data_IF_842648787358
#
_entry.id   IF_842648787358
#
_cell.length_a   1.000
_cell.length_b   1.000
_cell.length_c   1.000
_cell.angle_alpha   90.00
_cell.angle_beta   90.00
_cell.angle_gamma   90.00
#
_symmetry.space_group_name_H-M   'P 1'
#
loop_
_entity.id
_entity.type
_entity.pdbx_description
1 polymer ?
#
# COMPACT_ATOMS: atom_id res chain seq x y z
N UNK A 1 0.24 -16.37 -22.90
CA UNK A 1 0.81 -15.06 -23.14
C UNK A 1 1.57 -14.51 -22.28
N UNK A 2 2.90 -14.45 -23.18
CA UNK A 2 4.58 -13.93 -22.55
C UNK A 2 3.94 -12.60 -21.55
N UNK A 3 4.58 -12.64 -20.24
CA UNK A 3 4.80 -10.79 -19.19
C UNK A 3 5.43 -10.01 -20.47
N UNK A 4 5.28 -8.50 -20.19
CA UNK A 4 5.99 -7.97 -20.56
C UNK A 4 7.41 -7.70 -19.97
N UNK A 5 8.74 -7.79 -19.72
CA UNK A 5 9.43 -7.94 -19.53
C UNK A 5 9.67 -6.55 -18.26
N UNK A 6 8.73 -5.70 -18.23
CA UNK A 6 8.21 -4.72 -17.08
C UNK A 6 7.58 -5.05 -16.26
N UNK A 7 6.73 -6.12 -16.59
CA UNK A 7 5.29 -7.27 -15.59
C UNK A 7 4.41 -6.49 -16.24
N UNK A 8 4.50 -4.84 -16.84
CA UNK A 8 3.27 -3.86 -16.99
C UNK A 8 2.79 -4.91 -18.17
N UNK A 9 1.28 -4.69 -18.60
CA UNK A 9 0.07 -5.40 -19.91
C UNK A 9 0.56 -4.50 -20.71
N UNK A 10 0.91 -5.42 -21.44
CA UNK A 10 0.82 -4.41 -22.92
C UNK A 10 0.09 -3.90 -23.93
N UNK A 11 -1.34 -4.02 -23.23
CA UNK A 11 -2.45 -3.75 -23.73
C UNK A 11 -3.02 -4.51 -25.06
N UNK A 12 -2.35 -5.62 -25.30
CA UNK A 12 -2.72 -6.78 -26.05
C UNK A 12 -4.21 -7.11 -26.57
N UNK A 13 -4.72 -7.24 -25.37
CA UNK A 13 -6.45 -7.55 -25.26
C UNK A 13 -7.42 -6.35 -25.30
N UNK A 14 -7.09 -4.89 -25.04
CA UNK A 14 -7.86 -4.36 -24.81
C UNK A 14 -9.14 -3.70 -26.44
N UNK A 15 -8.58 -4.34 -27.53
CA UNK A 15 -9.58 -3.74 -28.80
C UNK A 15 -9.62 -5.71 -28.95
N UNK A 16 -9.44 -6.63 -28.49
CA UNK A 16 -9.86 -7.94 -28.69
C UNK A 16 -11.06 -7.99 -28.39
N UNK A 17 -12.28 -7.81 -28.33
CA UNK A 17 -13.17 -7.88 -27.94
C UNK A 17 -13.98 -9.02 -27.43
N UNK A 18 -12.92 -9.48 -26.18
CA UNK A 18 -12.76 -10.37 -25.92
C UNK A 18 -14.16 -10.69 -24.46
N UNK A 19 -15.19 -11.98 -25.01
CA UNK A 19 -16.22 -12.10 -23.85
C UNK A 19 -15.72 -11.83 -22.25
N UNK A 20 -15.88 -11.24 -21.25
CA UNK A 20 -16.00 -11.56 -19.84
C UNK A 20 -16.17 -12.61 -19.20
N UNK A 21 -17.16 -13.73 -19.80
CA UNK A 21 -17.89 -14.88 -19.77
C UNK A 21 -16.75 -16.13 -19.95
N UNK A 22 -15.26 -15.91 -20.65
CA UNK A 22 -14.65 -16.50 -21.10
C UNK A 22 -13.72 -17.11 -19.86
N UNK A 23 -14.01 -18.70 -19.80
CA UNK A 23 -13.05 -19.53 -18.55
C UNK A 23 -12.01 -18.91 -18.70
N UNK A 24 -11.28 -19.30 -17.14
CA UNK A 24 -9.55 -18.91 -17.05
C UNK A 24 -9.38 -17.30 -17.48
N UNK A 25 -9.63 -16.69 -17.67
CA UNK A 25 -9.42 -15.07 -18.13
C UNK A 25 -9.84 -14.19 -16.54
N UNK A 26 -8.29 -13.27 -16.87
CA UNK A 26 -8.49 -12.22 -16.15
C UNK A 26 -9.04 -10.91 -16.48
N UNK A 27 -10.00 -10.23 -15.38
CA UNK A 27 -10.52 -8.77 -15.89
C UNK A 27 -9.76 -8.14 -15.71
N UNK A 28 -9.40 -7.17 -16.43
CA UNK A 28 -8.28 -5.97 -16.41
C UNK A 28 -9.41 -4.47 -16.26
N UNK A 29 -9.08 -3.98 -15.72
CA UNK A 29 -9.77 -1.95 -15.91
C UNK A 29 -8.67 -1.18 -16.81
N UNK A 30 -9.34 -0.57 -17.99
CA UNK A 30 -8.78 0.55 -18.62
C UNK A 30 -8.57 1.76 -17.67
N UNK A 31 -7.13 1.91 -17.59
CA UNK A 31 -7.03 3.31 -16.59
C UNK A 31 -6.95 4.03 -17.85
N UNK A 32 -7.30 5.47 -16.91
CA UNK A 32 -7.16 6.44 -17.52
C UNK A 32 -5.65 7.25 -17.90
N UNK A 33 -5.37 8.21 -19.00
CA UNK A 33 -4.46 9.15 -19.20
C UNK A 33 -3.46 9.70 -17.78
N UNK A 34 -4.57 10.25 -17.04
CA UNK A 34 -4.28 10.93 -15.55
C UNK A 34 -5.18 10.48 -14.45
N UNK A 35 -4.49 9.65 -13.30
CA UNK A 35 -5.21 9.68 -12.60
C UNK A 35 -6.05 10.19 -11.19
N UNK A 36 -7.04 10.33 -10.85
CA UNK A 36 -7.61 11.37 -9.97
C UNK A 36 -6.35 11.22 -8.56
N UNK A 37 -6.17 12.84 -8.31
CA UNK A 37 -5.41 12.72 -7.00
C UNK A 37 -5.98 11.75 -5.66
N UNK A 38 -5.25 11.25 -4.76
CA UNK A 38 -5.22 11.01 -3.44
C UNK A 38 -4.82 12.19 -2.11
N UNK A 39 -4.92 11.84 -1.25
CA UNK A 39 -5.04 12.32 0.05
C UNK A 39 -3.95 11.74 0.73
N UNK A 40 -1.97 12.11 0.93
CA UNK A 40 -1.63 11.50 1.58
C UNK A 40 -0.98 12.25 3.00
N UNK A 41 -0.90 12.06 3.84
CA UNK A 41 0.20 12.67 4.65
C UNK A 41 1.70 12.60 4.12
N UNK A 42 2.46 13.19 3.99
CA UNK A 42 3.95 14.10 3.71
C UNK A 42 4.22 14.84 4.64
N UNK A 43 5.22 14.80 5.42
CA UNK A 43 5.60 15.82 6.17
C UNK A 43 5.08 16.71 7.31
N UNK A 44 4.88 16.60 8.40
CA UNK A 44 4.41 17.90 9.19
C UNK A 44 3.26 17.59 9.16
N UNK A 45 1.72 17.86 9.77
CA UNK A 45 0.56 18.02 10.17
C UNK A 45 -0.55 17.82 9.29
N UNK A 46 -0.56 17.92 8.15
CA UNK A 46 -1.77 18.02 7.30
C UNK A 46 -1.50 17.09 6.28
N UNK A 47 -2.75 16.46 5.59
CA UNK A 47 -2.28 15.37 3.85
C UNK A 47 -2.12 16.35 2.98
N UNK A 48 -1.93 16.18 2.20
CA UNK A 48 -1.69 16.87 0.27
C UNK A 48 -2.39 15.80 -0.32
N UNK A 49 -2.85 16.41 -1.50
CA UNK A 49 -2.81 16.08 -2.61
C UNK A 49 -2.23 15.39 -3.49
N UNK A 50 -1.35 13.90 -3.71
CA UNK A 50 -0.93 13.12 -4.66
C UNK A 50 -1.51 12.84 -5.82
N UNK A 51 -0.53 13.06 -6.86
CA UNK A 51 -1.12 12.00 -8.02
C UNK A 51 0.28 11.78 -8.87
N UNK A 52 0.55 10.11 -8.61
CA UNK A 52 1.63 9.74 -8.91
C UNK A 52 1.74 8.56 -9.64
N UNK A 53 1.23 8.42 -10.53
CA UNK A 53 0.99 7.47 -11.81
C UNK A 53 2.18 6.08 -12.09
N UNK A 54 2.30 5.21 -11.33
CA UNK A 54 2.93 3.77 -11.76
C UNK A 54 2.34 2.55 -12.33
N UNK A 55 0.54 3.17 -12.46
CA UNK A 55 0.33 1.24 -12.55
C UNK A 55 -0.83 1.59 -13.86
N UNK A 56 -0.74 0.80 -14.75
CA UNK A 56 -1.58 0.79 -15.94
C UNK A 56 -2.54 -0.58 -15.66
N UNK A 57 -3.87 -0.08 -16.41
CA UNK A 57 -4.17 -1.64 -16.80
C UNK A 57 -4.57 -2.87 -16.03
N UNK A 58 -4.52 -2.66 -14.63
CA UNK A 58 -4.21 -3.22 -13.42
C UNK A 58 -5.37 -4.75 -13.60
N UNK A 59 -5.32 -5.81 -13.07
CA UNK A 59 -6.12 -7.04 -12.94
C UNK A 59 -7.13 -6.06 -11.62
N UNK A 60 -8.66 -6.45 -12.45
CA UNK A 60 -9.62 -6.32 -11.42
C UNK A 60 -10.08 -8.08 -10.64
N UNK A 61 -10.13 -8.62 -11.91
CA UNK A 61 -10.38 -10.14 -11.19
C UNK A 61 -9.77 -11.07 -12.03
N UNK A 62 -9.11 -12.08 -10.73
CA UNK A 62 -7.97 -13.48 -11.45
C UNK A 62 -8.64 -14.01 -12.03
N UNK A 63 -7.69 -14.83 -12.72
CA UNK A 63 -8.03 -15.94 -13.86
C UNK A 63 -9.01 -16.93 -13.00
N UNK A 64 -8.81 -17.61 -11.43
CA UNK A 64 -9.43 -18.19 -11.21
C UNK A 64 -10.38 -17.68 -10.48
N UNK A 65 -11.34 -16.35 -11.09
CA UNK A 65 -12.39 -15.86 -10.74
C UNK A 65 -12.67 -15.19 -9.60
N UNK A 66 -11.40 -15.20 -8.51
CA UNK A 66 -11.61 -14.03 -7.42
C UNK A 66 -10.90 -13.22 -7.86
N UNK A 67 -11.91 -11.72 -7.00
CA UNK A 67 -10.99 -10.78 -6.46
C UNK A 67 -9.77 -9.99 -6.79
N UNK A 68 -9.38 -9.46 -7.39
CA UNK A 68 -7.90 -8.94 -7.67
C UNK A 68 -7.35 -7.84 -6.13
N UNK A 69 -6.22 -8.03 -5.40
CA UNK A 69 -5.78 -7.44 -4.18
C UNK A 69 -6.34 -5.64 -4.61
N UNK A 70 -6.21 -5.32 -5.39
CA UNK A 70 -6.85 -4.14 -6.17
C UNK A 70 -8.15 -4.02 -5.34
N UNK A 71 -9.37 -4.77 -5.49
CA UNK A 71 -10.32 -4.88 -5.36
C UNK A 71 -10.52 -5.47 -3.73
N UNK A 72 -10.37 -6.30 -3.52
CA UNK A 72 -10.67 -7.09 -2.26
C UNK A 72 -9.56 -5.81 -0.92
N UNK A 73 -8.54 -5.71 -1.08
CA UNK A 73 -8.82 -4.35 -0.06
C UNK A 73 -9.70 -3.46 -0.06
N UNK A 74 -9.87 -2.95 -0.54
CA UNK A 74 -10.98 -1.71 -0.61
C UNK A 74 -12.09 -2.19 -0.07
N UNK A 75 -13.15 -2.90 -0.64
CA UNK A 75 -14.26 -4.08 -0.23
C UNK A 75 -13.93 -4.27 1.47
N UNK A 76 -12.68 -4.63 2.24
CA UNK A 76 -12.38 -4.70 3.27
C UNK A 76 -12.39 -3.57 4.17
N UNK A 77 -11.63 -3.03 3.79
CA UNK A 77 -10.78 -1.40 4.56
C UNK A 77 -12.60 -0.79 4.34
N UNK A 78 -13.33 -0.48 3.22
CA UNK A 78 -14.69 0.23 3.62
C UNK A 78 -15.63 -0.54 4.88
N UNK A 79 -15.85 -1.87 4.61
CA UNK A 79 -16.39 -3.11 5.39
C UNK A 79 -16.01 -2.70 7.14
N UNK A 80 -14.57 -2.22 6.90
CA UNK A 80 -14.12 -2.47 8.18
C UNK A 80 -14.05 -0.85 8.86
N UNK A 81 -13.96 0.00 7.92
CA UNK A 81 -15.03 1.61 8.47
C UNK A 81 -13.38 2.51 8.56
N UNK A 82 -12.28 1.84 7.65
CA UNK A 82 -10.66 2.52 7.53
C UNK A 82 -11.03 3.45 6.53
N UNK A 83 -10.92 4.56 7.72
CA UNK A 83 -10.53 5.85 6.80
C UNK A 83 -8.74 6.66 6.96
N UNK A 84 -8.06 5.83 7.17
CA UNK A 84 -6.83 6.21 7.33
C UNK A 84 -5.73 5.06 7.37
N UNK A 85 -4.87 4.56 6.57
CA UNK A 85 -3.95 3.58 5.85
C UNK A 85 -2.73 4.22 6.08
N UNK A 86 -2.05 3.11 6.74
CA UNK A 86 -0.33 3.20 6.92
C UNK A 86 -0.11 2.09 6.14
N UNK A 87 0.79 2.19 5.57
CA UNK A 87 1.75 1.12 4.49
C UNK A 87 3.21 1.28 3.98
N UNK A 88 3.50 0.76 3.38
CA UNK A 88 4.92 0.91 2.95
C UNK A 88 4.91 1.72 1.29
N UNK A 89 6.31 2.90 1.03
CA UNK A 89 6.09 3.12 -0.19
C UNK A 89 6.14 2.51 -1.55
N UNK A 90 6.26 1.62 -1.54
CA UNK A 90 6.17 0.24 -2.37
C UNK A 90 4.45 0.07 -2.84
N UNK A 91 3.79 0.56 -1.95
CA UNK A 91 2.05 0.25 -2.28
C UNK A 91 1.57 1.76 -2.55
N UNK A 92 2.09 2.73 -3.03
CA UNK A 92 1.49 3.91 -3.86
C UNK A 92 1.10 3.87 -4.95
N UNK A 93 1.62 2.72 -5.88
CA UNK A 93 1.04 2.29 -7.14
C UNK A 93 -0.66 1.74 -7.09
N UNK A 94 -0.61 0.79 -5.97
CA UNK A 94 -1.72 0.17 -5.51
C UNK A 94 -2.90 1.31 -5.11
N UNK A 95 -2.24 2.35 -4.02
CA UNK A 95 -3.26 3.26 -3.82
C UNK A 95 -3.92 3.99 -4.67
N UNK A 96 -3.50 4.34 -6.21
CA UNK A 96 -3.48 5.18 -7.02
C UNK A 96 -4.91 4.27 -7.74
N UNK A 97 -4.45 3.35 -8.02
CA UNK A 97 -5.44 1.95 -8.59
C UNK A 97 -6.77 1.66 -7.85
N UNK A 98 -6.78 1.34 -6.40
CA UNK A 98 -7.73 1.68 -5.53
C UNK A 98 -8.22 2.88 -5.31
N UNK A 99 -8.01 4.32 -5.11
CA UNK A 99 -9.15 5.07 -5.34
C UNK A 99 -9.66 5.60 -6.65
N UNK A 100 -8.89 5.10 -7.83
CA UNK A 100 -9.64 5.27 -9.02
C UNK A 100 -10.47 4.28 -9.29
N UNK A 101 -10.39 3.16 -9.09
CA UNK A 101 -11.42 1.98 -9.13
C UNK A 101 -12.65 2.37 -8.43
N UNK A 102 -12.03 2.54 -7.00
CA UNK A 102 -13.31 3.23 -5.54
C UNK A 102 -14.03 4.60 -6.09
N UNK A 103 -13.68 5.14 -7.05
CA UNK A 103 -14.39 6.30 -7.60
C UNK A 103 -15.35 6.06 -8.59
N UNK A 104 -15.44 5.47 -9.65
CA UNK A 104 -15.59 4.63 -10.42
C UNK A 104 -17.39 3.82 -10.05
N UNK A 105 -16.76 3.44 -9.05
CA UNK A 105 -18.34 2.32 -8.55
C UNK A 105 -18.90 3.33 -7.08
N UNK A 106 -20.21 3.75 -7.72
CA UNK A 106 -20.59 4.40 -6.36
C UNK A 106 -21.16 4.05 -4.91
N UNK A 107 -20.97 3.02 -4.83
CA UNK A 107 -21.16 2.27 -3.28
C UNK A 107 -19.84 2.24 -2.63
N UNK A 108 -18.86 2.39 -3.32
CA UNK A 108 -16.87 2.39 -2.74
C UNK A 108 -16.61 3.88 -2.84
N UNK A 109 -17.73 5.39 -3.05
CA UNK A 109 -16.65 6.37 -3.66
C UNK A 109 -15.87 6.76 -2.09
N UNK A 110 -16.19 6.32 -0.95
CA UNK A 110 -16.46 7.16 0.39
C UNK A 110 -14.46 6.62 0.44
N UNK A 111 -14.24 5.58 -0.60
CA UNK A 111 -12.71 5.18 0.09
C UNK A 111 -11.60 6.21 -0.76
N UNK A 112 -12.58 7.30 -1.44
CA UNK A 112 -11.92 8.38 -2.09
C UNK A 112 -11.68 9.55 -0.62
N UNK A 113 -12.09 9.35 0.15
CA UNK A 113 -11.56 10.09 1.36
C UNK A 113 -10.77 9.76 2.29
N UNK A 114 -10.28 8.39 2.16
CA UNK A 114 -9.20 7.71 2.86
C UNK A 114 -7.93 8.32 2.80
N UNK A 115 -7.42 8.64 3.95
CA UNK A 115 -6.18 9.52 3.98
C UNK A 115 -4.98 8.28 4.19
N UNK A 116 -3.91 8.44 3.34
CA UNK A 116 -3.03 7.26 3.28
C UNK A 116 -1.48 8.14 4.09
N UNK A 117 -0.63 6.91 4.68
CA UNK A 117 0.69 7.73 4.61
C UNK A 117 1.33 6.66 4.50
N UNK A 118 3.03 6.32 3.34
CA UNK A 118 3.29 5.71 3.03
C UNK A 118 4.85 5.74 3.62
N UNK A 119 4.76 4.82 4.48
CA UNK A 119 6.68 4.88 5.28
C UNK A 119 7.92 4.19 4.36
N UNK A 120 9.00 4.72 4.66
CA UNK A 120 10.06 4.45 3.70
C UNK A 120 10.14 2.74 4.03
N UNK A 121 10.36 2.32 2.65
CA UNK A 121 11.36 0.92 3.23
C UNK A 121 12.46 0.48 4.19
N UNK A 122 12.14 -0.40 5.06
CA UNK A 122 13.33 -1.45 5.63
C UNK A 122 14.73 -1.73 4.51
N UNK A 123 15.84 -0.96 4.83
CA UNK A 123 16.86 -1.83 3.77
C UNK A 123 17.56 -2.19 4.66
N UNK A 124 18.24 -3.12 4.35
CA UNK A 124 19.83 -3.90 4.94
C UNK A 124 20.81 -3.49 4.89
N UNK A 125 22.17 -3.69 5.34
CA UNK A 125 23.04 -3.06 5.75
C UNK A 125 24.04 -2.79 3.78
N UNK A 126 23.28 -3.24 3.32
CA UNK A 126 23.87 -3.10 1.71
C UNK A 126 22.85 -2.19 1.21
N UNK A 127 21.99 -1.92 2.14
CA UNK A 127 21.07 -0.60 1.03
C UNK A 127 19.78 -0.90 0.41
N UNK A 128 19.91 -3.03 0.38
CA UNK A 128 18.76 -3.72 -0.13
C UNK A 128 17.45 -3.74 0.31
N UNK A 129 16.38 -3.86 -0.12
CA UNK A 129 15.12 -3.82 0.72
C UNK A 129 15.03 -5.21 1.27
N UNK A 130 14.67 -5.27 2.46
CA UNK A 130 14.48 -5.76 3.91
C UNK A 130 13.42 -7.19 3.10
N UNK A 131 13.82 -8.33 2.17
CA UNK A 131 13.02 -9.15 2.23
C UNK A 131 12.63 -10.47 2.84
N UNK A 132 11.62 -11.32 3.30
CA UNK A 132 11.50 -12.68 3.87
C UNK A 132 12.61 -13.38 2.83
N UNK A 133 12.26 -13.25 1.34
CA UNK A 133 12.97 -14.17 0.13
C UNK A 133 14.52 -13.71 -0.09
N UNK A 134 15.06 -12.93 0.68
CA UNK A 134 16.12 -12.58 0.43
C UNK A 134 16.88 -12.74 1.80
N UNK A 135 16.16 -13.94 2.39
CA UNK A 135 17.04 -14.55 3.55
C UNK A 135 16.92 -13.49 5.34
N UNK A 136 15.69 -12.25 4.97
CA UNK A 136 15.49 -11.21 6.20
C UNK A 136 15.59 -12.33 7.25
N UNK A 137 16.23 -12.13 8.67
CA UNK A 137 15.74 -13.24 9.64
C UNK A 137 13.89 -12.61 10.24
N UNK A 138 13.29 -13.57 10.45
CA UNK A 138 12.01 -12.99 10.28
C UNK A 138 11.48 -12.70 12.17
N UNK A 139 10.37 -12.24 12.50
CA UNK A 139 10.39 -11.79 14.00
C UNK A 139 10.56 -13.02 14.61
N UNK A 140 10.15 -14.42 13.89
CA UNK A 140 10.03 -14.97 14.50
C UNK A 140 11.05 -15.77 15.29
N UNK A 141 12.30 -16.22 14.33
CA UNK A 141 13.53 -16.14 14.18
C UNK A 141 14.59 -15.02 15.46
N UNK A 142 14.27 -14.17 15.26
CA UNK A 142 14.57 -13.37 16.67
C UNK A 142 14.47 -13.13 17.56
N UNK A 143 12.61 -13.16 17.76
CA UNK A 143 12.48 -13.51 19.25
C UNK A 143 12.70 -15.32 19.78
N UNK A 144 12.91 -16.04 18.60
CA UNK A 144 13.49 -17.37 19.29
C UNK A 144 15.29 -17.15 19.61
N UNK A 145 15.84 -16.38 19.16
CA UNK A 145 17.30 -16.07 19.58
C UNK A 145 17.23 -15.37 20.59
N UNK A 146 16.22 -14.96 21.01
CA UNK A 146 16.39 -14.02 22.62
C UNK A 146 16.57 -12.88 22.35
N UNK A 147 16.21 -12.19 21.07
CA UNK A 147 16.27 -10.32 21.13
C UNK A 147 15.24 -9.87 21.68
N UNK A 148 15.44 -8.79 21.87
CA UNK A 148 15.16 -8.40 22.84
C UNK A 148 13.87 -7.12 21.60
N UNK A 149 12.39 -7.18 22.05
CA UNK A 149 11.50 -6.15 21.28
C UNK A 149 12.06 -5.02 20.91
N UNK A 150 12.86 -4.19 21.64
CA UNK A 150 13.01 -2.59 22.26
C UNK A 150 14.04 -2.27 20.79
N UNK A 151 15.11 -3.27 20.42
CA UNK A 151 15.35 -3.30 19.27
C UNK A 151 14.66 -3.20 18.18
N UNK A 152 13.93 -3.63 18.10
CA UNK A 152 12.84 -3.72 16.87
C UNK A 152 12.46 -2.23 16.99
N UNK A 153 11.96 -1.84 18.06
CA UNK A 153 11.40 -0.28 18.45
C UNK A 153 12.06 0.79 18.01
N UNK A 154 13.22 0.63 18.81
CA UNK A 154 13.93 1.32 17.99
C UNK A 154 14.56 1.98 16.56
N UNK A 155 14.82 0.31 15.71
CA UNK A 155 14.53 0.36 14.46
C UNK A 155 13.68 1.30 13.71
N UNK A 156 12.35 1.09 14.20
CA UNK A 156 11.10 1.58 13.79
C UNK A 156 11.06 2.96 14.07
N UNK A 157 11.56 3.68 15.43
CA UNK A 157 11.81 4.90 15.38
C UNK A 157 12.20 5.76 14.26
N UNK A 158 13.74 4.98 13.90
CA UNK A 158 14.78 5.42 13.23
C UNK A 158 14.09 5.76 12.09
N UNK A 159 13.36 5.02 11.28
CA UNK A 159 12.68 4.85 10.59
C UNK A 159 11.16 5.90 10.48
N UNK A 160 10.67 6.52 11.13
CA UNK A 160 10.19 7.76 11.69
C UNK A 160 10.63 8.70 11.31
N UNK A 161 11.83 8.78 11.47
CA UNK A 161 12.46 9.70 11.91
C UNK A 161 12.64 10.49 12.86
N UNK A 162 13.16 9.28 14.28
CA UNK A 162 13.04 9.96 15.36
C UNK A 162 14.61 10.14 15.74
N UNK A 163 15.23 10.98 15.93
CA UNK A 163 16.81 11.68 16.39
C UNK A 163 17.32 10.68 17.12
N UNK A 164 18.50 10.39 16.97
CA UNK A 164 19.22 9.00 17.78
C UNK A 164 19.64 10.06 19.15
N UNK A 165 19.03 9.32 20.19
CA UNK A 165 19.01 9.79 21.53
C UNK A 165 17.88 9.56 22.50
N UNK A 166 16.83 9.64 21.09
CA UNK A 166 14.87 9.35 21.98
C UNK A 166 15.02 8.09 22.11
N UNK A 167 15.38 7.30 23.82
CA UNK A 167 14.97 5.81 24.06
C UNK A 167 13.75 5.69 23.27
N UNK A 168 13.23 5.12 22.04
CA UNK A 168 12.11 4.60 22.38
C UNK A 168 11.97 2.75 22.93
N UNK A 169 11.09 2.83 24.29
CA UNK A 169 10.98 1.94 25.24
C UNK A 169 9.70 1.00 24.98
N UNK A 170 8.61 1.60 24.64
CA UNK A 170 7.72 1.31 23.91
C UNK A 170 6.55 1.91 22.98
N UNK A 171 6.05 1.08 21.54
CA UNK A 171 5.22 1.19 20.95
C UNK A 171 4.08 2.72 21.48
N UNK A 172 3.77 2.89 22.81
CA UNK A 172 2.24 3.42 22.84
C UNK A 172 3.49 5.20 23.50
N UNK A 173 4.31 5.19 23.95
CA UNK A 173 5.17 6.65 23.60
C UNK A 173 5.76 6.89 22.41
N UNK A 174 6.35 6.37 21.63
CA UNK A 174 6.26 6.80 19.84
C UNK A 174 4.86 7.15 19.33
N UNK A 175 3.98 6.54 19.70
CA UNK A 175 2.99 6.72 18.68
C UNK A 175 2.35 8.01 18.90
N UNK A 176 2.37 8.71 19.96
CA UNK A 176 1.71 9.71 21.06
C UNK A 176 2.43 10.99 20.34
N UNK A 177 4.34 10.44 20.10
CA UNK A 177 4.71 11.31 19.46
C UNK A 177 4.80 11.91 18.10
N UNK A 178 4.65 10.98 17.40
CA UNK A 178 4.70 10.75 15.97
C UNK A 178 3.65 11.62 15.37
N UNK A 179 2.23 10.96 16.45
CA UNK A 179 0.92 11.81 15.86
C UNK A 179 0.32 12.79 17.17
N UNK A 180 1.38 13.90 17.48
CA UNK A 180 0.60 14.77 18.68
C UNK A 180 -0.91 15.54 18.76
N UNK A 181 -1.43 14.86 17.58
CA UNK A 181 -3.01 14.96 16.92
C UNK A 181 -3.61 14.00 16.24
N UNK A 182 -4.10 13.18 16.56
CA UNK A 182 -4.62 12.27 15.94
C UNK A 182 -5.65 13.12 14.12
N UNK A 183 -5.30 12.66 13.35
CA UNK A 183 -6.46 13.70 12.69
C UNK A 183 -7.35 13.27 12.49
N UNK A 184 -7.87 12.40 13.63
CA UNK A 184 -9.44 12.09 13.95
C UNK A 184 -10.27 12.14 14.36
N UNK A 185 -11.01 13.35 14.02
CA UNK A 185 -11.93 13.76 14.62
C UNK A 185 -13.02 13.20 14.15
N UNK A 186 -14.01 12.52 14.94
CA UNK A 186 -15.48 12.30 14.51
C UNK A 186 -15.89 12.90 13.86
#
# INVERSE_FOLDING_TARGET
MAAHPSGHYPGTCRQAGYAFSLPTTAWRIRTPAKFPPYREWIHDIHPEQVDKAEIQDFVVRRRDGLPAYQIASVVDDIRGGINFIVRGEDLRPSTQAQVFWAGLVPAYQTFANTIFWHHSLLLDTSGAKLSKSAGAASLKTQRESGQSSTKLYQKFSELLGFLPGQQVQDLKTSFARFFPKPPFSK
#
